data_IF_681977622694
#
_entry.id   IF_681977622694
#
_cell.length_a   1.000
_cell.length_b   1.000
_cell.length_c   1.000
_cell.angle_alpha   90.00
_cell.angle_beta   90.00
_cell.angle_gamma   90.00
#
_symmetry.space_group_name_H-M   'P 1'
#
loop_
_entity.id
_entity.type
_entity.pdbx_description
1 polymer ?
#
# COMPACT_ATOMS: atom_id res chain seq x y z
N UNK A 1 13.55 18.16 -4.09
CA UNK A 1 13.03 16.45 -4.64
C UNK A 1 14.21 15.68 -4.37
N UNK A 2 13.68 14.69 -3.65
CA UNK A 2 15.24 13.64 -3.08
C UNK A 2 14.80 12.86 -4.49
N UNK A 3 15.94 12.54 -5.40
CA UNK A 3 15.27 11.53 -6.42
C UNK A 3 15.19 10.33 -6.07
N UNK A 4 15.79 9.73 -4.93
CA UNK A 4 15.79 8.44 -4.49
C UNK A 4 15.19 7.92 -3.56
N UNK A 5 14.08 6.72 -3.85
CA UNK A 5 12.97 6.19 -2.95
C UNK A 5 13.61 4.91 -1.99
N UNK A 6 13.50 4.40 -1.25
CA UNK A 6 13.80 3.39 -0.42
C UNK A 6 12.95 2.28 -1.08
N UNK A 7 13.14 1.25 -1.41
CA UNK A 7 12.51 0.06 -1.83
C UNK A 7 11.95 -0.98 -0.17
N UNK A 8 11.07 -0.02 0.35
CA UNK A 8 11.12 -0.51 1.71
C UNK A 8 9.45 0.15 2.56
N UNK A 9 8.16 -0.54 1.71
CA UNK A 9 6.68 0.32 1.84
C UNK A 9 6.47 0.07 3.35
N UNK A 10 7.11 -0.69 4.30
CA UNK A 10 6.78 -0.44 5.90
C UNK A 10 7.26 1.71 6.36
N UNK A 11 8.71 1.69 6.27
CA UNK A 11 9.08 2.60 6.49
C UNK A 11 9.21 3.89 5.47
N UNK A 12 8.33 4.15 4.49
CA UNK A 12 8.83 5.13 3.52
C UNK A 12 7.19 5.21 2.73
N UNK A 13 6.37 4.28 3.06
CA UNK A 13 4.71 4.72 2.68
C UNK A 13 4.15 5.77 3.62
N UNK A 14 4.29 5.87 5.10
CA UNK A 14 4.52 6.82 5.71
C UNK A 14 4.58 8.03 5.50
N UNK A 15 6.18 8.37 5.20
CA UNK A 15 6.47 9.50 4.84
C UNK A 15 5.90 9.69 3.44
N UNK A 16 5.67 8.95 2.52
CA UNK A 16 5.07 9.53 1.58
C UNK A 16 3.44 10.06 1.34
N UNK A 17 3.15 9.47 2.31
CA UNK A 17 1.46 9.53 2.81
C UNK A 17 1.48 10.94 3.09
N UNK A 18 2.34 11.55 4.45
CA UNK A 18 2.04 12.54 5.00
C UNK A 18 2.65 14.27 3.87
N UNK A 19 3.66 13.97 3.13
CA UNK A 19 4.49 14.85 2.41
C UNK A 19 4.14 14.84 1.09
N UNK A 20 3.39 14.22 0.46
CA UNK A 20 3.71 14.05 -1.17
C UNK A 20 2.51 14.77 -0.81
N UNK A 21 2.22 15.62 -2.19
CA UNK A 21 1.21 16.02 -3.13
C UNK A 21 0.37 15.04 -3.85
N UNK A 22 -1.22 14.72 -3.58
CA UNK A 22 -1.48 13.91 -4.41
C UNK A 22 -3.53 14.65 -3.69
N UNK A 23 -4.18 13.55 -4.67
CA UNK A 23 -5.62 13.62 -4.60
C UNK A 23 -6.15 12.54 -4.62
N UNK A 24 -5.84 11.42 -4.90
CA UNK A 24 -6.12 10.13 -4.90
C UNK A 24 -4.54 8.95 -4.39
N UNK A 25 -5.36 7.95 -4.08
CA UNK A 25 -4.58 6.62 -3.52
C UNK A 25 -4.90 5.62 -3.92
N UNK A 26 -3.65 4.48 -4.02
CA UNK A 26 -4.21 3.32 -4.50
C UNK A 26 -3.18 2.82 -2.80
N UNK A 27 -4.23 1.85 -2.29
CA UNK A 27 -4.30 0.96 -1.11
C UNK A 27 -4.20 -0.40 -0.93
N UNK A 28 -3.79 -1.64 -0.56
CA UNK A 28 -3.73 -2.97 -0.80
C UNK A 28 -2.45 -3.77 -0.65
N UNK A 29 -2.68 -5.09 -0.87
CA UNK A 29 -1.40 -5.88 -0.40
C UNK A 29 -0.46 -5.99 -1.73
N UNK A 30 0.10 -7.23 -1.90
CA UNK A 30 1.03 -6.98 -3.06
C UNK A 30 0.32 -7.46 -4.82
N UNK A 31 -0.87 -7.54 -4.14
CA UNK A 31 -1.42 -7.79 -5.68
C UNK A 31 -1.62 -6.27 -5.84
N UNK A 32 -1.46 -5.08 -5.49
CA UNK A 32 -1.90 -3.71 -6.31
C UNK A 32 -0.14 -2.89 -6.10
N UNK A 33 0.53 -3.64 -5.93
CA UNK A 33 2.08 -3.21 -6.58
C UNK A 33 2.20 -2.59 -7.37
N UNK A 34 2.00 -3.70 -8.66
CA UNK A 34 2.23 -3.69 -9.65
C UNK A 34 1.22 -2.70 -10.54
N UNK A 35 0.25 -1.95 -9.94
CA UNK A 35 -0.59 -0.74 -10.63
C UNK A 35 0.46 0.48 -10.40
N UNK A 36 0.57 0.74 -11.70
CA UNK A 36 1.37 1.88 -12.13
C UNK A 36 0.56 3.03 -12.12
N UNK A 37 1.03 4.43 -11.25
CA UNK A 37 0.05 5.60 -11.54
C UNK A 37 0.06 6.27 -12.17
N UNK A 38 1.10 6.12 -13.37
CA UNK A 38 0.57 6.40 -15.18
C UNK A 38 -0.53 6.18 -15.69
N UNK A 39 -0.92 5.01 -15.43
CA UNK A 39 -2.63 4.60 -15.93
C UNK A 39 -4.09 5.30 -15.71
N UNK A 40 -3.41 5.62 -14.44
CA UNK A 40 -4.29 6.60 -13.57
C UNK A 40 -4.41 8.23 -13.83
N UNK A 41 -3.07 8.76 -14.73
CA UNK A 41 -2.54 10.19 -15.00
C UNK A 41 -3.19 9.65 -16.02
N UNK A 42 -2.64 8.84 -17.15
CA UNK A 42 -3.04 8.97 -18.97
C UNK A 42 -4.66 8.94 -18.82
N UNK A 43 -4.73 7.72 -18.53
CA UNK A 43 -6.71 7.59 -18.66
C UNK A 43 -7.68 8.30 -18.29
N UNK A 44 -7.44 8.75 -16.83
CA UNK A 44 -8.31 9.30 -16.04
C UNK A 44 -7.72 10.79 -15.85
N UNK A 45 -6.79 11.50 -16.11
CA UNK A 45 -5.94 12.50 -15.55
C UNK A 45 -5.95 12.53 -13.91
N UNK A 46 -5.31 11.56 -13.24
CA UNK A 46 -5.77 11.82 -11.91
C UNK A 46 -4.50 11.87 -11.17
N UNK A 47 -4.04 12.47 -10.22
CA UNK A 47 -2.74 13.00 -9.28
C UNK A 47 -2.97 11.78 -8.40
N UNK A 48 -2.27 10.61 -9.03
CA UNK A 48 -2.50 9.28 -8.05
C UNK A 48 -1.23 8.92 -7.36
N UNK A 49 -1.21 8.52 -5.79
CA UNK A 49 0.15 7.16 -5.28
C UNK A 49 -0.30 6.39 -5.17
N UNK A 50 0.71 6.00 -4.98
CA UNK A 50 0.63 4.01 -4.28
C UNK A 50 1.45 4.27 -3.24
N UNK A 51 0.48 3.50 -2.47
CA UNK A 51 0.93 3.23 -1.04
C UNK A 51 0.59 2.02 -0.49
N UNK A 52 0.64 0.94 -1.54
CA UNK A 52 0.20 -0.33 -1.35
C UNK A 52 1.99 -1.09 -0.71
N UNK A 53 1.50 -1.95 0.16
CA UNK A 53 2.24 -2.77 0.95
C UNK A 53 1.83 -4.17 0.55
N UNK A 54 3.25 -4.83 0.44
CA UNK A 54 3.13 -6.77 0.28
C UNK A 54 2.69 -7.47 1.37
N UNK A 55 1.64 -8.33 1.37
CA UNK A 55 1.19 -9.06 2.37
C UNK A 55 0.38 -8.31 3.48
N UNK A 56 0.35 -6.36 3.43
CA UNK A 56 -0.53 -6.00 4.08
C UNK A 56 -1.91 -6.43 5.11
N UNK A 57 -1.85 -6.37 5.84
CA UNK A 57 -3.38 -7.02 6.90
C UNK A 57 -4.17 -5.61 6.74
N UNK A 58 -5.73 -5.55 7.03
CA UNK A 58 -6.30 -4.32 6.99
C UNK A 58 -5.72 -3.78 7.76
N UNK A 59 -5.26 -4.10 8.89
CA UNK A 59 -4.41 -2.66 10.10
C UNK A 59 -3.81 -2.10 9.34
N UNK A 60 -3.00 -3.06 8.95
CA UNK A 60 -1.65 -1.84 7.78
C UNK A 60 -2.24 -0.93 7.30
N UNK A 61 -3.09 -1.05 6.32
CA UNK A 61 -4.24 -0.51 5.19
C UNK A 61 -4.51 0.81 5.95
N UNK A 62 -5.25 0.55 7.27
CA UNK A 62 -5.95 1.53 8.40
C UNK A 62 -5.00 2.50 8.88
N UNK A 63 -3.48 1.89 9.31
CA UNK A 63 -2.42 3.09 9.91
C UNK A 63 -2.26 4.38 8.44
N UNK A 64 -1.82 3.53 7.52
CA UNK A 64 -2.42 4.66 6.46
C UNK A 64 -2.66 5.40 6.27
N UNK A 65 -4.13 4.92 5.86
CA UNK A 65 -5.06 5.69 5.87
C UNK A 65 -5.48 7.14 6.88
N UNK A 66 -4.86 6.42 8.04
CA UNK A 66 -5.05 7.54 9.38
C UNK A 66 -3.82 9.04 8.89
N UNK A 67 -2.41 8.17 8.82
CA UNK A 67 -2.00 9.35 7.86
C UNK A 67 -2.29 10.40 6.83
N UNK A 68 -3.17 9.40 5.92
CA UNK A 68 -3.60 10.20 4.75
C UNK A 68 -4.32 11.49 5.02
N UNK A 69 -5.36 10.76 5.48
CA UNK A 69 -6.80 11.44 6.31
C UNK A 69 -6.40 12.46 7.65
N UNK A 70 -5.40 12.69 8.37
CA UNK A 70 -4.95 13.43 9.40
C UNK A 70 -4.04 14.58 8.77
N UNK A 71 -3.28 14.28 7.49
CA UNK A 71 -2.11 14.98 6.84
C UNK A 71 -2.58 16.06 7.04
N UNK A 72 -1.78 17.29 7.06
CA UNK A 72 -1.96 18.54 6.48
C UNK A 72 -2.07 18.59 4.97
N UNK A 73 -1.81 18.27 3.98
CA UNK A 73 -1.97 17.96 2.58
C UNK A 73 -3.32 17.48 2.21
N UNK A 74 -4.11 16.74 3.52
CA UNK A 74 -5.29 16.35 3.33
C UNK A 74 -6.90 17.84 3.67
N UNK A 75 -6.14 18.83 3.43
CA UNK A 75 -6.86 19.97 3.61
C UNK A 75 -7.39 20.72 2.83
N UNK A 76 -8.60 21.37 3.08
CA UNK A 76 -8.87 22.17 1.65
C UNK A 76 -9.15 21.75 0.60
N UNK A 77 -8.72 22.26 -0.77
CA UNK A 77 -8.71 22.15 -2.19
C UNK A 77 -7.85 20.87 -2.29
N UNK A 78 -7.14 20.17 -1.51
CA UNK A 78 -5.95 18.96 -1.30
C UNK A 78 -6.57 17.71 -0.88
N UNK A 79 -8.11 17.96 -0.74
CA UNK A 79 -8.76 17.21 0.12
C UNK A 79 -8.80 15.49 -0.80
N UNK A 80 -8.30 14.09 -0.02
CA UNK A 80 -8.46 12.89 -1.00
C UNK A 80 -9.92 12.89 -1.33
N UNK A 81 -9.50 12.20 -2.83
CA UNK A 81 -11.14 12.84 -3.79
C UNK A 81 -11.10 11.17 -3.90
N UNK A 82 -10.39 10.28 -3.76
CA UNK A 82 -10.91 9.03 -4.14
C UNK A 82 -9.40 7.80 -3.97
N UNK A 83 -10.24 6.73 -2.83
CA UNK A 83 -8.96 5.92 -2.22
C UNK A 83 -9.84 4.40 -2.76
N UNK A 84 -8.94 3.68 -4.12
CA UNK A 84 -8.53 2.55 -4.86
C UNK A 84 -8.60 1.77 -3.66
N UNK A 85 -8.91 0.39 -3.18
CA UNK A 85 -8.72 -0.25 -2.10
C UNK A 85 -8.76 -1.76 -2.34
N UNK A 86 -7.82 -2.24 -2.39
CA UNK A 86 -7.65 -3.95 -3.28
C UNK A 86 -7.88 -4.62 -1.79
N UNK A 87 -9.00 -5.07 -1.85
CA UNK A 87 -9.24 -5.77 -0.46
C UNK A 87 -8.33 -7.02 -0.74
N UNK A 88 -7.57 -8.13 -0.24
CA UNK A 88 -6.85 -9.15 -0.52
C UNK A 88 -7.82 -10.03 0.69
N UNK A 89 -8.62 -11.09 -0.23
CA UNK A 89 -9.18 -12.02 0.70
C UNK A 89 -8.29 -12.59 1.85
N UNK A 90 -7.35 -13.17 1.60
CA UNK A 90 -6.26 -14.21 2.40
C UNK A 90 -5.78 -13.03 3.65
N UNK A 91 -5.68 -11.96 3.72
CA UNK A 91 -5.04 -11.19 4.65
C UNK A 91 -6.26 -10.55 5.69
N UNK A 92 -7.68 -10.47 5.08
CA UNK A 92 -8.77 -9.85 5.70
C UNK A 92 -8.97 -11.21 6.31
N UNK A 93 -9.16 -12.37 6.45
CA UNK A 93 -9.42 -13.18 7.15
C UNK A 93 -8.52 -13.35 8.47
N UNK A 94 -7.73 -12.83 8.68
CA UNK A 94 -6.44 -12.65 9.59
C UNK A 94 -7.43 -11.76 11.00
N UNK A 95 -6.82 -11.94 11.72
CA UNK A 95 -6.91 -10.94 13.42
C UNK A 95 -7.13 -9.64 13.24
N UNK A 96 -7.74 -8.60 13.29
CA UNK A 96 -8.06 -7.71 13.67
C UNK A 96 -6.91 -6.62 13.56
N UNK A 97 -6.32 -7.18 14.52
CA UNK A 97 -5.30 -5.76 15.02
C UNK A 97 -3.66 -6.29 14.38
N UNK A 98 -3.82 -7.32 13.91
CA UNK A 98 -2.57 -8.03 12.89
C UNK A 98 -2.51 -7.22 12.20
N UNK A 99 -1.05 -6.79 12.22
CA UNK A 99 0.25 -6.10 11.38
C UNK A 99 1.02 -6.90 10.57
N UNK A 100 1.52 -7.19 9.32
CA UNK A 100 2.43 -7.62 8.73
C UNK A 100 3.92 -7.43 9.20
N UNK A 101 4.41 -6.37 9.96
CA UNK A 101 5.11 -6.85 10.54
C UNK A 101 5.36 -5.18 12.08
N UNK A 102 5.89 -5.63 13.16
CA UNK A 102 5.69 -4.50 14.41
C UNK A 102 6.02 -3.06 13.41
N UNK A 103 5.16 -1.89 13.70
CA UNK A 103 5.05 -1.15 13.54
C UNK A 103 6.06 -0.07 14.02
N UNK A 104 7.04 1.05 13.12
CA UNK A 104 7.84 1.46 13.93
C UNK A 104 7.28 2.66 14.37
N UNK A 105 6.25 2.86 15.24
CA UNK A 105 5.63 4.19 15.37
C UNK A 105 6.14 5.63 15.26
N UNK A 106 7.15 5.55 15.79
CA UNK A 106 8.26 7.13 15.54
C UNK A 106 7.77 7.51 13.67
N UNK A 107 7.76 6.42 12.86
CA UNK A 107 7.34 7.41 12.15
C UNK A 107 5.97 7.04 11.47
N UNK A 108 5.28 7.00 12.27
CA UNK A 108 3.97 6.91 11.97
C UNK A 108 2.99 8.18 12.67
N UNK A 109 3.71 9.03 13.47
CA UNK A 109 3.50 9.87 14.62
C UNK A 109 3.68 11.34 13.87
N UNK A 110 3.55 12.59 14.36
CA UNK A 110 3.73 13.33 13.96
C UNK A 110 4.89 14.33 14.42
N UNK A 111 5.69 13.70 14.96
CA UNK A 111 6.91 13.84 15.70
C UNK A 111 8.13 13.70 14.86
N UNK A 112 8.85 14.95 14.31
CA UNK A 112 9.72 14.72 13.48
C UNK A 112 11.41 14.62 14.77
N UNK A 113 11.21 14.63 15.66
CA UNK A 113 12.04 14.79 16.85
C UNK A 113 12.60 13.08 16.67
N UNK A 114 11.79 12.62 16.87
CA UNK A 114 11.81 10.98 16.90
C UNK A 114 12.57 10.79 15.98
N UNK A 115 12.07 10.69 14.57
CA UNK A 115 12.85 10.13 13.13
C UNK A 115 14.27 9.97 13.34
N UNK A 116 14.86 10.82 14.19
CA UNK A 116 16.06 10.97 13.99
C UNK A 116 16.94 9.29 14.19
N UNK A 117 16.12 8.77 14.81
CA UNK A 117 16.39 7.12 15.15
C UNK A 117 16.56 6.58 13.49
N UNK A 118 15.78 6.76 13.22
CA UNK A 118 15.53 6.49 11.21
C UNK A 118 16.98 6.92 10.88
N UNK A 119 17.04 8.29 10.60
CA UNK A 119 18.26 9.10 10.14
C UNK A 119 19.54 8.38 10.15
N UNK A 120 19.56 8.27 11.79
CA UNK A 120 21.34 7.54 11.81
C UNK A 120 21.16 6.38 11.75
N UNK A 121 19.90 5.80 11.37
CA UNK A 121 20.28 4.17 11.11
C UNK A 121 21.74 4.17 9.87
N UNK A 122 22.84 3.30 10.29
CA UNK A 122 23.76 3.79 9.04
C UNK A 122 23.51 3.45 7.63
N UNK A 123 22.46 2.10 7.50
CA UNK A 123 22.00 2.03 6.01
C UNK A 123 21.31 3.12 5.82
N UNK A 124 20.16 3.63 6.18
CA UNK A 124 19.47 4.70 5.53
C UNK A 124 20.47 5.82 5.59
N UNK A 125 21.36 6.60 6.41
CA UNK A 125 22.23 7.01 6.54
C UNK A 125 23.23 7.10 5.20
N UNK A 126 23.99 6.22 4.74
CA UNK A 126 24.96 6.13 3.76
C UNK A 126 24.22 5.77 2.69
N UNK A 127 23.16 5.17 2.50
CA UNK A 127 22.50 4.41 1.33
C UNK A 127 20.96 5.06 0.56
N UNK A 128 20.55 5.76 1.16
CA UNK A 128 19.44 6.41 1.29
C UNK A 128 19.33 8.04 1.63
N UNK A 129 20.50 8.72 2.40
CA UNK A 129 20.61 9.98 2.29
C UNK A 129 22.41 10.48 1.98
N UNK A 130 23.12 9.60 1.62
CA UNK A 130 24.75 10.71 1.45
C UNK A 130 24.66 9.93 -0.32
N UNK A 131 24.34 8.53 -0.02
CA UNK A 131 24.78 8.06 -1.72
C UNK A 131 23.72 8.86 -2.46
N UNK A 132 22.47 9.14 -2.55
CA UNK A 132 21.70 10.33 -3.12
C UNK A 132 21.79 11.52 -3.52
N UNK A 133 22.27 12.15 -2.62
CA UNK A 133 23.02 13.53 -2.73
C UNK A 133 24.32 13.47 -3.70
N UNK A 134 24.98 12.33 -3.65
CA UNK A 134 26.52 12.29 -4.27
C UNK A 134 26.16 11.88 -5.84
N UNK A 135 25.13 11.15 -6.51
CA UNK A 135 24.62 10.70 -7.04
C UNK A 135 23.29 10.77 -7.37
N UNK A 136 22.70 11.71 -7.71
CA UNK A 136 21.35 11.90 -7.82
C UNK A 136 20.62 11.14 -9.12
N UNK A 137 20.12 10.05 -8.92
CA UNK A 137 18.96 9.24 -9.90
C UNK A 137 17.25 9.91 -9.95
N UNK A 138 17.01 9.98 -11.24
CA UNK A 138 15.96 10.46 -11.47
C UNK A 138 15.06 9.26 -11.29
N UNK A 139 14.00 9.89 -10.42
CA UNK A 139 12.98 8.58 -9.44
C UNK A 139 11.88 8.75 -10.12
N UNK A 140 11.24 7.36 -10.75
CA UNK A 140 9.53 7.54 -11.41
C UNK A 140 9.07 6.08 -10.51
N UNK A 141 8.06 7.85 -9.65
CA UNK A 141 7.20 7.30 -8.69
C UNK A 141 6.04 6.28 -8.79
N UNK A 142 5.93 6.20 -10.61
CA UNK A 142 4.87 5.46 -10.93
C UNK A 142 5.32 3.65 -10.72
N UNK A 143 6.68 3.62 -10.75
CA UNK A 143 6.95 2.29 -10.78
C UNK A 143 7.44 1.74 -9.31
N UNK A 144 7.33 2.90 -8.52
CA UNK A 144 7.77 2.48 -6.85
C UNK A 144 7.21 0.97 -6.76
N UNK A 145 7.97 -0.05 -5.92
CA UNK A 145 7.68 -1.23 -5.16
C UNK A 145 6.86 -2.14 -6.48
N UNK A 146 7.23 -1.80 -7.67
CA UNK A 146 6.79 -2.55 -9.08
C UNK A 146 7.93 -3.61 -9.42
N UNK A 147 8.74 -4.52 -8.39
CA UNK A 147 9.88 -4.72 -8.67
C UNK A 147 10.19 -6.18 -9.54
N UNK A 148 8.86 -6.80 -9.40
CA UNK A 148 8.23 -8.38 -10.08
C UNK A 148 7.86 -7.94 -11.69
N UNK A 149 6.75 -6.96 -12.01
CA UNK A 149 6.35 -6.82 -13.25
C UNK A 149 7.69 -7.13 -14.30
N UNK A 150 7.24 -8.08 -15.20
CA UNK A 150 8.05 -8.24 -16.03
C UNK A 150 6.97 -8.87 -17.36
N UNK A 151 7.19 -8.46 -18.43
CA UNK A 151 6.02 -9.47 -19.43
C UNK A 151 6.13 -10.76 -19.41
N UNK A 152 7.74 -11.47 -19.27
CA UNK A 152 7.98 -12.63 -19.45
C UNK A 152 6.59 -13.12 -18.18
N UNK A 153 6.92 -12.79 -16.99
CA UNK A 153 6.21 -13.39 -15.93
C UNK A 153 4.50 -13.75 -15.78
N UNK A 154 3.83 -12.75 -17.35
CA UNK A 154 2.67 -12.84 -17.48
C UNK A 154 2.41 -13.46 -19.27
N UNK A 155 3.65 -14.36 -19.63
CA UNK A 155 3.45 -14.78 -20.74
C UNK A 155 3.08 -16.29 -20.71
N UNK A 156 1.60 -16.75 -21.54
CA UNK A 156 1.67 -17.89 -21.52
C UNK A 156 2.13 -19.21 -21.26
N UNK A 157 3.51 -18.85 -22.27
CA UNK A 157 4.75 -20.47 -21.99
C UNK A 157 5.33 -20.27 -20.47
N UNK A 158 4.91 -19.16 -19.86
CA UNK A 158 5.31 -18.82 -18.55
C UNK A 158 4.44 -19.43 -17.43
N UNK A 159 3.25 -19.03 -17.70
CA UNK A 159 2.27 -19.44 -16.94
C UNK A 159 2.06 -21.43 -16.97
N UNK A 160 2.24 -21.61 -18.46
CA UNK A 160 2.25 -23.13 -18.46
C UNK A 160 3.31 -24.04 -18.19
N UNK A 161 4.34 -23.06 -17.85
CA UNK A 161 5.52 -24.07 -17.67
C UNK A 161 5.97 -24.19 -16.17
N UNK A 162 4.99 -22.62 -14.65
CA UNK A 162 5.18 -23.05 -14.02
C UNK A 162 3.82 -22.72 -13.10
N UNK A 163 2.46 -22.99 -14.02
CA UNK A 163 1.50 -23.41 -12.92
C UNK A 163 1.29 -24.52 -12.69
N UNK A 164 1.51 -24.99 -11.41
CA UNK A 164 0.69 -26.35 -10.59
C UNK A 164 -0.58 -26.12 -10.14
N UNK A 165 -1.52 -26.62 -10.27
CA UNK A 165 -3.01 -27.08 -9.82
C UNK A 165 -2.79 -27.37 -8.79
N UNK A 166 -3.67 -26.44 -7.74
CA UNK A 166 -3.71 -26.69 -6.64
C UNK A 166 -4.10 -27.97 -6.35
N UNK A 167 -3.70 -29.09 -5.61
CA UNK A 167 -4.29 -30.27 -4.67
C UNK A 167 -5.76 -29.33 -4.42
N UNK A 168 -7.23 -30.38 -4.73
CA UNK A 168 -8.04 -29.49 -3.86
C UNK A 168 -8.21 -30.15 -2.22
N UNK A 169 -7.91 -29.50 -1.95
CA UNK A 169 -8.51 -29.90 -0.52
C UNK A 169 -9.54 -30.48 0.10
N UNK A 170 -9.69 -31.50 0.83
CA UNK A 170 -10.82 -32.56 0.95
C UNK A 170 -11.18 -31.88 2.00
N UNK A 171 -10.49 -31.14 2.91
CA UNK A 171 -11.48 -29.96 4.10
C UNK A 171 -12.56 -28.82 3.00
N UNK A 172 -13.24 -29.01 3.91
CA UNK A 172 -14.40 -28.00 3.87
C UNK A 172 -14.14 -26.92 4.22
N UNK A 173 -13.86 -25.91 3.66
CA UNK A 173 -12.96 -24.46 4.16
C UNK A 173 -14.61 -24.26 5.02
N UNK A 174 -14.06 -23.50 6.11
CA UNK A 174 -15.42 -22.97 6.76
C UNK A 174 -15.76 -21.51 6.48
N UNK A 175 -16.56 -21.42 5.39
CA UNK A 175 -16.77 -20.17 4.43
C UNK A 175 -17.59 -19.08 5.40
N UNK A 176 -18.55 -19.69 6.61
CA UNK A 176 -19.21 -18.80 7.38
C UNK A 176 -17.89 -17.75 8.29
N UNK A 177 -16.95 -19.10 9.08
CA UNK A 177 -15.80 -18.50 9.68
C UNK A 177 -14.97 -17.35 9.18
N UNK A 178 -15.00 -17.81 7.38
CA UNK A 178 -14.20 -16.63 6.97
C UNK A 178 -14.79 -15.61 6.23
N UNK A 179 -15.67 -15.17 6.32
CA UNK A 179 -16.92 -14.20 5.59
C UNK A 179 -17.20 -13.24 7.06
N UNK A 180 -17.06 -14.05 8.39
CA UNK A 180 -17.16 -13.13 9.60
C UNK A 180 -15.79 -12.75 9.89
N UNK A 181 -14.85 -13.14 9.72
CA UNK A 181 -13.67 -12.50 9.82
C UNK A 181 -13.20 -11.38 8.96
N UNK A 182 -13.51 -11.20 7.56
CA UNK A 182 -13.37 -10.09 6.34
C UNK A 182 -14.44 -9.15 7.09
N UNK A 183 -16.18 -9.45 7.26
CA UNK A 183 -16.64 -8.68 8.27
C UNK A 183 -16.42 -7.84 9.22
N UNK A 184 -15.52 -8.75 10.08
CA UNK A 184 -15.20 -7.46 11.02
C UNK A 184 -14.03 -7.18 10.62
N UNK A 185 -13.26 -7.66 9.96
CA UNK A 185 -11.75 -6.57 9.35
C UNK A 185 -12.26 -5.34 8.55
N UNK A 186 -12.99 -5.82 8.07
CA UNK A 186 -13.99 -4.14 6.89
C UNK A 186 -14.80 -2.87 7.95
N UNK A 187 -15.29 -3.89 8.96
CA UNK A 187 -15.80 -2.84 9.82
C UNK A 187 -14.91 -2.14 10.96
N UNK A 188 -13.91 -2.72 11.76
CA UNK A 188 -13.16 -2.20 12.17
C UNK A 188 -11.91 -1.53 11.89
N UNK A 189 -11.46 -1.87 10.50
CA UNK A 189 -10.28 -0.85 9.73
C UNK A 189 -10.60 -0.42 8.67
N UNK A 190 -11.45 -0.31 8.05
CA UNK A 190 -12.07 0.09 6.91
C UNK A 190 -13.61 1.02 6.95
N UNK A 191 -14.29 0.51 7.47
CA UNK A 191 -15.67 1.27 7.32
C UNK A 191 -15.58 2.65 8.35
N UNK A 192 -14.94 2.83 9.10
CA UNK A 192 -14.91 4.00 10.29
C UNK A 192 -13.95 4.84 9.41
N UNK A 193 -13.16 5.02 8.30
CA UNK A 193 -12.74 6.04 7.27
C UNK A 193 -13.85 6.54 6.46
N UNK A 194 -14.61 5.63 5.47
CA UNK A 194 -15.42 5.74 4.61
C UNK A 194 -16.12 6.83 5.30
N UNK A 195 -16.72 6.29 6.52
CA UNK A 195 -17.87 6.92 7.45
C UNK A 195 -17.25 8.22 7.61
N UNK A 196 -15.95 8.60 8.44
CA UNK A 196 -15.37 10.09 8.78
C UNK A 196 -15.51 11.32 7.24
N UNK A 197 -15.02 10.15 6.19
CA UNK A 197 -14.71 10.79 4.32
C UNK A 197 -15.86 10.67 3.79
N UNK A 198 -17.08 11.17 4.05
CA UNK A 198 -18.52 11.05 3.23
C UNK A 198 -18.02 11.77 1.89
N UNK A 199 -17.46 12.39 1.61
CA UNK A 199 -16.84 13.42 -0.15
C UNK A 199 -15.64 12.67 -0.25
N UNK A 200 -15.24 11.92 0.42
CA UNK A 200 -13.75 10.75 -0.80
C UNK A 200 -14.44 9.46 -1.04
N UNK A 201 -14.32 9.24 -2.47
CA UNK A 201 -15.08 8.34 -3.11
C UNK A 201 -14.37 7.07 -2.92
N UNK A 202 -14.41 6.20 -2.23
CA UNK A 202 -14.04 4.81 -2.19
C UNK A 202 -14.22 3.50 -3.43
N UNK A 203 -13.25 3.09 -4.44
CA UNK A 203 -13.33 2.35 -5.00
C UNK A 203 -13.02 0.82 -4.57
N UNK A 204 -13.74 -0.01 -4.23
CA UNK A 204 -12.85 -1.18 -3.40
C UNK A 204 -13.15 -2.35 -4.17
N UNK A 205 -12.12 -2.93 -4.66
CA UNK A 205 -12.22 -3.79 -5.35
C UNK A 205 -11.62 -5.35 -5.16
N UNK A 206 -11.83 -6.71 -5.52
CA UNK A 206 -10.96 -7.84 -5.00
C UNK A 206 -9.96 -8.20 -6.51
N UNK A 207 -8.91 -8.38 -5.82
CA UNK A 207 -7.79 -8.89 -6.76
C UNK A 207 -8.44 -10.16 -7.21
N UNK A 208 -7.71 -10.61 -8.74
CA UNK A 208 -8.06 -12.04 -9.24
C UNK A 208 -7.22 -12.32 -8.45
N UNK A 209 -7.45 -13.50 -7.79
CA UNK A 209 -6.79 -15.17 -7.82
C UNK A 209 -6.96 -16.06 -8.40
N UNK A 210 -6.14 -16.66 -8.91
CA UNK A 210 -6.03 -17.95 -9.94
C UNK A 210 -6.56 -19.27 -9.32
N UNK A 211 -7.83 -19.66 -9.92
CA UNK A 211 -8.44 -20.68 -9.25
C UNK A 211 -7.88 -21.89 -9.55
#
# INVERSE_FOLDING_TARGET
NFPYLVDNQLTQNPGMAAHLEYDRVILGSSMTVNFQTTWFQELMGLNTIKLSYSGAFPKDQANIMEIIFQSDNNRGENRIKKVFLGVDVITYSGGVAETKYPIPEYLYDDSYLNDIKYVLNKDVLLNYILRPLADPEPTDLSNVYASWWTEEYYSEEWVLHNYTSPEQSSEEADVEAYLAAVEKNLSANICPYIEANPETQFVIFFPPYSI
#
